data_IF_343969162765
#
_entry.id   IF_343969162765
#
_cell.length_a   1.000
_cell.length_b   1.000
_cell.length_c   1.000
_cell.angle_alpha   90.00
_cell.angle_beta   90.00
_cell.angle_gamma   90.00
#
_symmetry.space_group_name_H-M   'P 1'
#
loop_
_entity.id
_entity.type
_entity.pdbx_description
1 polymer ?
#
# COMPACT_ATOMS: atom_id res chain seq x y z
N UNK A 1 -25.74 65.48 12.53
CA UNK A 1 -26.93 65.50 11.22
C UNK A 1 -26.98 64.07 11.02
N UNK A 2 -28.01 63.59 12.17
CA UNK A 2 -29.46 63.27 11.07
C UNK A 2 -29.78 62.87 10.02
N UNK A 3 -30.69 61.46 9.75
CA UNK A 3 -31.50 60.35 10.86
C UNK A 3 -32.39 60.16 9.56
N UNK A 4 -33.00 58.96 10.51
CA UNK A 4 -34.51 58.46 10.16
C UNK A 4 -34.52 57.71 8.34
N UNK A 5 -34.73 56.72 8.25
CA UNK A 5 -36.43 56.01 8.51
C UNK A 5 -36.80 54.65 8.65
N UNK A 6 -37.44 54.01 9.10
CA UNK A 6 -37.62 52.49 9.32
C UNK A 6 -39.24 51.95 8.83
N UNK A 7 -39.33 50.82 9.06
CA UNK A 7 -40.73 50.16 8.43
C UNK A 7 -40.97 49.39 7.44
N UNK A 8 -41.68 48.55 6.74
CA UNK A 8 -43.11 47.90 7.63
C UNK A 8 -42.82 46.04 7.47
N UNK A 9 -43.76 45.46 8.61
CA UNK A 9 -44.25 44.32 8.85
C UNK A 9 -44.27 43.26 8.22
N UNK A 10 -44.16 41.95 8.29
CA UNK A 10 -44.81 40.48 8.24
C UNK A 10 -45.18 40.01 9.42
N UNK A 11 -46.43 39.47 9.43
CA UNK A 11 -47.66 38.44 9.90
C UNK A 11 -48.37 37.53 9.22
N UNK A 12 -48.04 36.48 9.68
CA UNK A 12 -49.57 35.56 9.47
C UNK A 12 -48.19 34.14 10.13
N UNK A 13 -49.27 33.57 11.09
CA UNK A 13 -48.74 32.18 11.76
C UNK A 13 -50.13 31.30 11.19
N UNK A 14 -49.80 29.88 11.44
CA UNK A 14 -50.61 28.69 11.53
C UNK A 14 -50.10 27.53 11.24
N UNK A 15 -50.72 26.36 11.54
CA UNK A 15 -50.67 25.69 12.89
C UNK A 15 -50.36 24.13 12.63
N UNK A 16 -49.83 23.50 14.34
CA UNK A 16 -49.18 22.42 14.51
C UNK A 16 -50.34 21.16 14.60
N UNK A 17 -49.88 20.05 14.13
CA UNK A 17 -49.80 19.37 15.25
C UNK A 17 -49.51 17.84 14.83
N UNK A 18 -48.63 16.93 14.88
CA UNK A 18 -48.35 15.51 15.48
C UNK A 18 -49.37 14.41 16.16
N UNK A 19 -49.23 13.18 15.72
CA UNK A 19 -49.63 12.13 16.85
C UNK A 19 -49.06 10.81 15.87
N UNK A 20 -48.41 10.09 16.22
CA UNK A 20 -47.92 8.75 17.39
C UNK A 20 -48.49 7.71 17.58
N UNK A 21 -47.90 6.43 17.78
CA UNK A 21 -48.61 5.27 17.42
C UNK A 21 -48.29 4.10 19.09
N UNK A 22 -49.06 3.47 19.00
CA UNK A 22 -48.07 2.54 20.66
C UNK A 22 -49.56 1.55 21.02
N UNK A 23 -48.73 0.13 21.17
CA UNK A 23 -48.59 -0.84 22.16
C UNK A 23 -49.50 -1.81 22.19
N UNK A 24 -49.73 -3.27 22.02
CA UNK A 24 -50.14 -4.78 22.48
C UNK A 24 -51.24 -4.55 23.27
N UNK A 25 -51.58 -5.97 23.98
CA UNK A 25 -51.47 -7.66 23.54
C UNK A 25 -52.48 -8.49 23.80
N UNK A 26 -51.82 -9.61 23.35
CA UNK A 26 -52.13 -10.76 24.38
C UNK A 26 -53.71 -11.96 23.57
N UNK A 27 -52.89 -12.99 23.22
CA UNK A 27 -54.07 -14.40 23.91
C UNK A 27 -53.74 -15.85 23.20
N UNK A 28 -53.93 -17.32 23.88
CA UNK A 28 -52.95 -18.15 24.04
C UNK A 28 -53.93 -19.62 23.00
N UNK A 29 -53.18 -20.58 22.16
CA UNK A 29 -52.96 -21.99 22.23
C UNK A 29 -54.16 -22.57 21.98
N UNK A 30 -54.70 -23.57 21.59
CA UNK A 30 -53.55 -24.51 20.35
C UNK A 30 -54.58 -26.19 19.84
N UNK A 31 -54.15 -27.08 18.73
CA UNK A 31 -54.53 -27.92 18.32
C UNK A 31 -54.08 -28.74 17.49
N UNK A 32 -53.41 -29.42 17.45
CA UNK A 32 -53.27 -31.04 17.43
C UNK A 32 -53.08 -31.82 15.42
N UNK A 33 -52.11 -32.80 15.69
CA UNK A 33 -52.30 -33.56 14.55
C UNK A 33 -52.36 -33.38 13.30
N UNK A 34 -51.48 -34.14 12.01
CA UNK A 34 -50.58 -35.49 12.22
C UNK A 34 -50.74 -36.02 10.62
N UNK A 35 -49.32 -36.24 10.32
CA UNK A 35 -49.29 -37.73 9.61
C UNK A 35 -49.53 -37.31 7.56
N UNK A 36 -48.05 -38.10 7.56
CA UNK A 36 -48.17 -39.11 6.08
C UNK A 36 -48.37 -38.35 4.38
N UNK A 37 -48.11 -38.68 3.74
CA UNK A 37 -46.89 -39.54 2.79
C UNK A 37 -46.90 -39.37 1.64
N UNK A 38 -45.66 -39.52 0.98
CA UNK A 38 -45.11 -40.68 -0.05
C UNK A 38 -45.41 -40.02 -1.90
N UNK A 39 -44.47 -40.11 -2.81
CA UNK A 39 -44.45 -40.49 -4.33
C UNK A 39 -44.83 -39.66 -5.19
N UNK A 40 -43.72 -39.00 -5.79
CA UNK A 40 -42.99 -39.52 -6.99
C UNK A 40 -43.68 -40.51 -7.90
N UNK A 41 -43.31 -40.33 -9.40
CA UNK A 41 -43.19 -39.40 -10.35
C UNK A 41 -43.54 -39.08 -12.08
N UNK A 42 -43.84 -38.96 -12.67
CA UNK A 42 -43.87 -38.83 -14.16
C UNK A 42 -42.99 -38.41 -15.15
N UNK A 43 -42.15 -38.32 -16.43
CA UNK A 43 -41.70 -38.20 -17.10
C UNK A 43 -42.21 -37.28 -18.64
N UNK A 44 -41.74 -36.36 -19.25
CA UNK A 44 -41.79 -36.30 -20.44
C UNK A 44 -41.59 -35.18 -20.60
N UNK A 45 -40.23 -34.67 -21.61
CA UNK A 45 -39.65 -33.94 -22.35
C UNK A 45 -40.33 -34.57 -23.95
N UNK A 46 -40.28 -33.66 -24.83
CA UNK A 46 -39.26 -33.44 -25.68
C UNK A 46 -39.09 -31.84 -26.21
N UNK A 47 -38.05 -31.21 -26.21
CA UNK A 47 -37.70 -30.15 -27.69
C UNK A 47 -37.29 -30.29 -28.60
N UNK A 48 -37.03 -30.19 -29.44
CA UNK A 48 -37.19 -28.79 -29.71
C UNK A 48 -37.46 -28.35 -31.11
N UNK A 49 -38.11 -26.63 -31.55
CA UNK A 49 -38.36 -26.29 -32.94
C UNK A 49 -37.42 -24.95 -33.00
N UNK A 50 -36.87 -25.31 -33.72
CA UNK A 50 -35.69 -24.09 -34.66
C UNK A 50 -36.75 -22.95 -35.65
N UNK A 51 -36.68 -22.02 -35.89
CA UNK A 51 -36.51 -21.22 -37.18
C UNK A 51 -36.23 -19.67 -36.62
N UNK A 52 -35.34 -18.92 -38.07
CA UNK A 52 -34.44 -17.85 -38.08
C UNK A 52 -35.13 -16.70 -38.20
N UNK A 53 -34.35 -15.34 -37.91
CA UNK A 53 -34.43 -14.05 -38.72
C UNK A 53 -33.45 -13.59 -38.37
N UNK A 54 -32.41 -13.23 -38.76
CA UNK A 54 -32.25 -12.10 -40.06
C UNK A 54 -31.64 -10.39 -39.43
N UNK A 55 -30.44 -10.13 -39.76
CA UNK A 55 -29.82 -8.34 -39.46
C UNK A 55 -30.84 -7.47 -40.11
N UNK A 56 -30.98 -6.60 -40.11
CA UNK A 56 -30.66 -5.08 -40.76
C UNK A 56 -29.94 -4.33 -40.91
N UNK A 57 -29.03 -3.80 -41.19
CA UNK A 57 -28.12 -2.46 -40.97
C UNK A 57 -28.63 -1.78 -42.90
N UNK A 58 -29.10 -0.35 -42.26
CA UNK A 58 -28.94 0.77 -43.53
C UNK A 58 -29.16 1.85 -42.26
N UNK A 59 -28.87 3.21 -43.02
CA UNK A 59 -28.84 4.16 -42.85
C UNK A 59 -29.31 5.42 -42.80
N UNK A 60 -29.52 6.40 -42.19
CA UNK A 60 -29.67 8.02 -42.23
C UNK A 60 -29.06 8.84 -42.02
N UNK A 61 -28.72 10.03 -42.80
CA UNK A 61 -28.16 11.15 -42.33
C UNK A 61 -29.51 11.81 -43.00
N UNK A 62 -29.65 12.94 -41.83
CA UNK A 62 -29.44 14.69 -41.60
C UNK A 62 -29.91 15.30 -40.86
N UNK A 63 -29.40 16.03 -40.68
CA UNK A 63 -29.74 18.02 -39.75
C UNK A 63 -30.33 18.52 -40.64
N UNK A 64 -31.14 19.70 -39.95
CA UNK A 64 -30.40 20.64 -39.97
C UNK A 64 -30.48 21.36 -38.31
N UNK A 65 -29.34 21.82 -37.40
CA UNK A 65 -29.45 23.14 -36.58
C UNK A 65 -30.05 24.15 -35.88
N UNK A 66 -30.29 24.12 -34.23
CA UNK A 66 -29.58 24.97 -33.88
C UNK A 66 -29.38 25.14 -32.39
N UNK A 67 -28.39 25.03 -31.90
CA UNK A 67 -28.71 25.81 -30.18
C UNK A 67 -27.20 25.61 -29.50
N UNK A 68 -27.11 27.24 -29.01
CA UNK A 68 -25.49 27.61 -28.73
C UNK A 68 -25.25 26.95 -27.30
N UNK A 69 -24.13 26.75 -26.57
CA UNK A 69 -23.73 26.05 -25.38
C UNK A 69 -23.18 27.87 -24.31
N UNK A 70 -23.71 28.03 -23.45
CA UNK A 70 -23.66 28.81 -22.18
C UNK A 70 -23.00 28.31 -20.95
N UNK A 71 -21.44 28.00 -21.21
CA UNK A 71 -20.81 27.60 -19.60
C UNK A 71 -21.68 27.84 -18.43
N UNK A 72 -21.20 26.78 -17.93
CA UNK A 72 -21.02 26.37 -16.45
C UNK A 72 -19.75 27.25 -15.74
N UNK A 73 -19.51 27.87 -15.18
CA UNK A 73 -18.81 28.83 -14.24
C UNK A 73 -18.30 28.25 -12.75
N UNK A 74 -17.97 27.56 -12.20
CA UNK A 74 -17.49 27.26 -10.95
C UNK A 74 -17.72 28.88 -10.33
N UNK A 75 -18.26 28.48 -9.34
CA UNK A 75 -18.45 29.54 -7.96
C UNK A 75 -17.40 29.42 -6.78
N UNK A 76 -16.32 29.70 -6.49
CA UNK A 76 -15.05 29.83 -5.40
C UNK A 76 -15.87 30.23 -4.19
N UNK A 77 -15.77 28.87 -3.01
CA UNK A 77 -15.44 29.31 -1.27
C UNK A 77 -14.81 30.67 -1.27
N UNK A 78 -15.17 31.78 -0.35
CA UNK A 78 -14.85 32.40 0.34
C UNK A 78 -13.94 32.09 1.54
N UNK A 79 -12.70 32.59 2.29
CA UNK A 79 -12.71 32.00 3.41
C UNK A 79 -12.88 32.81 5.20
N UNK A 80 -12.29 32.17 5.84
CA UNK A 80 -13.25 32.29 7.36
C UNK A 80 -12.80 33.93 8.14
N UNK A 81 -13.02 34.56 8.47
CA UNK A 81 -12.87 35.77 9.01
C UNK A 81 -11.85 35.60 10.43
N UNK A 82 -10.57 36.99 10.04
CA UNK A 82 -9.56 37.01 10.96
C UNK A 82 -10.72 37.21 12.08
N UNK A 83 -9.25 37.12 13.44
CA UNK A 83 -9.90 38.08 14.93
C UNK A 83 -9.06 39.44 14.77
N UNK A 84 -9.85 39.96 15.37
CA UNK A 84 -9.11 41.30 15.67
C UNK A 84 -7.97 41.31 16.85
N UNK A 85 -7.32 42.41 16.94
CA UNK A 85 -5.46 43.01 17.16
C UNK A 85 -6.02 42.56 18.91
N UNK A 86 -5.52 42.69 20.10
CA UNK A 86 -5.28 43.34 21.01
C UNK A 86 -4.91 44.25 21.51
N UNK A 87 -5.26 45.83 21.84
CA UNK A 87 -4.36 46.90 22.26
C UNK A 87 -3.99 46.44 23.63
N UNK A 88 -2.31 47.20 23.93
CA UNK A 88 -1.86 47.65 24.53
C UNK A 88 -2.59 48.62 25.60
N UNK A 89 -1.97 47.91 27.02
CA UNK A 89 -2.09 49.05 27.95
C UNK A 89 -0.84 48.81 28.61
N UNK A 90 0.18 50.00 29.24
CA UNK A 90 1.26 50.17 30.00
C UNK A 90 0.63 51.84 30.94
N UNK A 91 1.32 52.01 31.71
CA UNK A 91 1.50 53.08 32.31
C UNK A 91 2.89 53.73 33.06
N UNK A 92 3.54 54.71 32.12
CA UNK A 92 4.38 55.33 32.79
C UNK A 92 5.27 55.20 33.54
N UNK A 93 6.55 55.77 33.11
CA UNK A 93 7.45 56.67 34.43
C UNK A 93 8.68 56.47 34.44
N UNK A 94 9.70 58.02 34.07
CA UNK A 94 10.67 58.58 34.57
C UNK A 94 11.67 58.04 33.11
N UNK A 95 12.43 58.51 32.81
CA UNK A 95 13.95 58.74 32.32
C UNK A 95 15.23 59.80 33.49
N UNK A 96 15.74 59.78 33.31
CA UNK A 96 16.98 60.35 32.19
C UNK A 96 18.40 59.59 31.93
N UNK A 97 18.50 59.71 30.85
CA UNK A 97 19.24 60.87 30.04
C UNK A 97 20.89 60.65 30.15
N UNK A 98 21.63 60.17 28.96
CA UNK A 98 22.74 60.61 28.16
C UNK A 98 24.09 59.64 28.35
N UNK A 99 24.65 59.82 26.51
CA UNK A 99 25.94 59.29 26.32
C UNK A 99 26.02 58.15 25.98
N UNK A 100 26.37 58.20 24.42
CA UNK A 100 27.23 57.02 23.51
C UNK A 100 28.49 57.57 24.01
N UNK A 101 29.82 56.77 23.72
CA UNK A 101 30.51 56.90 22.41
C UNK A 101 31.33 55.55 21.80
N UNK A 102 31.78 55.71 20.79
CA UNK A 102 31.93 54.58 19.93
C UNK A 102 33.60 53.58 20.22
N UNK A 103 33.69 52.51 19.67
CA UNK A 103 35.28 51.70 19.79
C UNK A 103 36.24 51.05 19.86
N UNK A 104 37.42 50.98 20.62
CA UNK A 104 38.52 50.43 20.16
C UNK A 104 38.59 48.69 19.67
N UNK A 105 39.34 48.20 18.59
CA UNK A 105 39.67 47.07 18.08
C UNK A 105 40.78 46.89 18.79
N UNK A 106 41.56 45.79 18.64
CA UNK A 106 41.59 44.01 19.30
C UNK A 106 42.89 44.69 20.07
N UNK A 107 43.37 43.45 21.04
CA UNK A 107 44.68 43.55 21.46
C UNK A 107 44.66 41.67 21.48
N UNK A 108 45.84 41.04 21.82
CA UNK A 108 46.07 39.41 21.58
C UNK A 108 46.37 38.91 22.98
N UNK A 109 45.91 37.82 22.68
CA UNK A 109 46.36 36.53 23.32
C UNK A 109 47.27 36.64 24.68
N UNK A 110 47.00 35.65 25.86
CA UNK A 110 47.41 34.00 25.46
C UNK A 110 46.79 33.07 25.95
N UNK A 111 47.15 31.88 25.15
CA UNK A 111 47.06 30.36 25.32
C UNK A 111 47.39 29.75 27.04
N UNK A 112 45.96 28.87 27.08
CA UNK A 112 45.65 27.87 27.73
C UNK A 112 45.53 26.75 27.15
N UNK A 113 46.88 25.70 27.67
CA UNK A 113 46.46 24.45 26.73
C UNK A 113 45.76 23.80 27.66
N UNK A 114 44.76 23.54 27.12
CA UNK A 114 43.82 21.73 27.92
C UNK A 114 43.94 20.60 26.67
N UNK A 115 44.53 19.57 27.04
CA UNK A 115 45.04 18.50 25.93
C UNK A 115 43.46 17.98 25.47
N UNK A 116 43.01 17.38 24.87
CA UNK A 116 41.64 17.02 24.82
C UNK A 116 41.72 15.43 24.92
N UNK A 117 41.11 14.92 26.12
CA UNK A 117 40.64 13.83 26.63
C UNK A 117 39.98 13.41 25.26
N UNK A 118 40.37 12.06 25.03
CA UNK A 118 39.72 10.76 23.99
C UNK A 118 38.03 11.04 23.80
N UNK A 119 37.53 11.63 22.57
CA UNK A 119 36.06 11.50 22.50
C UNK A 119 35.78 10.17 21.96
N UNK A 120 34.64 9.46 22.38
CA UNK A 120 34.37 8.37 21.91
C UNK A 120 34.22 7.90 20.65
N UNK A 121 34.71 6.86 19.68
CA UNK A 121 34.91 6.45 18.53
C UNK A 121 33.19 6.93 17.72
N UNK A 122 33.22 7.51 17.26
CA UNK A 122 32.34 7.83 16.33
C UNK A 122 32.25 6.86 15.27
N UNK A 123 32.05 5.39 15.26
CA UNK A 123 31.91 4.48 14.15
C UNK A 123 30.96 3.37 14.49
N UNK A 124 29.76 3.22 14.97
CA UNK A 124 29.05 2.59 14.70
C UNK A 124 27.52 2.82 13.99
N UNK A 125 27.36 4.27 13.34
CA UNK A 125 26.13 4.75 13.12
C UNK A 125 26.32 3.44 11.58
N UNK A 126 25.40 2.82 10.93
CA UNK A 126 25.51 2.23 9.32
C UNK A 126 25.70 3.46 8.84
N UNK A 127 26.35 3.41 7.21
CA UNK A 127 26.26 4.03 6.58
C UNK A 127 24.76 4.30 6.00
N UNK A 128 24.39 5.57 5.17
CA UNK A 128 22.99 6.39 5.19
C UNK A 128 22.56 4.61 4.08
N UNK A 129 23.37 4.41 3.28
CA UNK A 129 23.32 3.64 1.74
C UNK A 129 23.35 2.12 2.06
N UNK A 130 22.80 1.78 3.28
CA UNK A 130 22.34 -0.01 3.19
C UNK A 130 21.60 -0.41 4.32
N UNK A 131 20.45 -0.08 4.87
CA UNK A 131 19.48 -0.31 5.48
C UNK A 131 18.66 -1.71 5.09
N UNK A 132 18.74 -2.73 5.07
CA UNK A 132 18.50 -4.20 4.49
C UNK A 132 16.97 -4.12 4.89
N UNK A 133 16.18 -4.03 3.77
CA UNK A 133 14.40 -4.36 3.99
C UNK A 133 13.63 -5.44 4.64
N UNK A 134 14.52 -6.33 4.68
CA UNK A 134 14.65 -7.49 5.63
C UNK A 134 15.73 -7.74 7.22
N UNK A 135 15.03 -7.76 8.46
CA UNK A 135 16.80 -8.06 9.23
C UNK A 135 15.91 -9.44 10.02
N UNK A 136 17.05 -10.20 10.12
CA UNK A 136 16.74 -11.22 11.32
C UNK A 136 17.15 -10.91 12.34
N UNK A 137 16.58 -11.43 13.02
CA UNK A 137 16.63 -11.09 14.67
C UNK A 137 18.05 -11.30 15.20
N UNK A 138 19.04 -12.24 14.61
CA UNK A 138 20.78 -12.37 15.33
C UNK A 138 21.27 -11.39 14.73
N UNK A 139 20.90 -10.01 13.58
CA UNK A 139 21.97 -9.07 13.05
C UNK A 139 21.00 -7.65 14.37
N UNK A 140 19.64 -7.52 14.47
CA UNK A 140 19.26 -7.37 15.19
C UNK A 140 19.77 -7.37 16.59
N UNK A 141 20.25 -8.33 16.93
CA UNK A 141 20.19 -8.81 18.36
C UNK A 141 21.72 -8.30 18.47
N UNK A 142 22.86 -8.45 17.42
CA UNK A 142 24.13 -8.50 17.28
C UNK A 142 23.94 -6.74 17.48
N UNK A 143 23.84 -6.20 16.38
CA UNK A 143 23.80 -4.43 16.15
C UNK A 143 23.27 -3.72 17.41
N UNK A 144 22.24 -4.17 17.89
CA UNK A 144 21.37 -3.18 19.19
C UNK A 144 22.67 -3.46 20.37
N UNK A 145 22.94 -4.85 20.57
CA UNK A 145 24.11 -5.20 22.03
C UNK A 145 25.44 -4.02 21.49
N UNK A 146 25.67 -4.16 20.49
CA UNK A 146 27.10 -3.41 19.79
C UNK A 146 26.83 -1.79 19.94
N UNK A 147 25.34 -1.15 19.73
CA UNK A 147 25.22 0.14 20.43
C UNK A 147 24.74 0.43 22.14
N UNK A 148 24.63 -0.78 22.84
CA UNK A 148 24.28 -0.95 23.90
C UNK A 148 22.62 -0.18 24.25
N UNK A 149 21.91 -0.57 23.24
CA UNK A 149 20.49 -0.31 22.99
C UNK A 149 19.47 -1.59 23.30
N UNK A 150 18.52 -1.57 23.64
CA UNK A 150 17.27 -2.38 23.29
C UNK A 150 16.91 -2.49 21.66
N UNK A 151 16.58 -3.80 21.19
CA UNK A 151 16.09 -3.83 20.08
C UNK A 151 15.71 -2.39 19.37
N UNK A 152 14.09 -2.56 20.07
CA UNK A 152 13.25 -1.13 19.84
C UNK A 152 14.19 0.09 19.50
N UNK A 153 14.77 0.31 20.80
CA UNK A 153 15.55 1.46 20.93
C UNK A 153 16.71 1.86 19.78
N UNK A 154 17.10 0.59 19.34
CA UNK A 154 18.27 0.82 17.78
C UNK A 154 17.54 0.72 16.84
N UNK A 155 15.91 0.01 16.20
CA UNK A 155 15.47 0.57 15.61
C UNK A 155 14.67 1.38 15.40
N UNK A 156 14.36 2.15 16.15
CA UNK A 156 13.36 3.86 16.25
C UNK A 156 14.86 4.16 16.23
N UNK A 157 15.99 4.44 16.68
CA UNK A 157 17.46 5.44 16.21
C UNK A 157 18.17 5.22 15.11
N UNK A 158 18.20 3.74 14.77
CA UNK A 158 19.35 3.83 13.28
C UNK A 158 18.70 3.42 12.46
N UNK A 159 16.89 2.98 12.66
CA UNK A 159 17.15 2.30 10.86
C UNK A 159 15.66 2.70 10.39
N UNK A 160 14.70 3.29 11.67
CA UNK A 160 13.44 4.08 11.09
C UNK A 160 13.43 5.45 10.58
N UNK A 161 14.61 6.39 10.80
CA UNK A 161 14.38 7.73 10.58
C UNK A 161 15.62 7.49 9.28
N UNK A 162 16.86 6.97 8.87
CA UNK A 162 17.41 6.59 7.79
C UNK A 162 17.12 5.90 6.67
N UNK A 163 16.17 4.95 7.21
CA UNK A 163 15.37 4.34 6.11
C UNK A 163 14.35 5.57 5.27
N UNK A 164 13.99 6.63 5.72
CA UNK A 164 13.08 7.30 5.05
C UNK A 164 14.01 8.02 3.56
N UNK A 165 14.78 7.94 3.57
CA UNK A 165 15.82 7.89 2.31
C UNK A 165 15.36 7.18 1.39
N UNK A 166 14.92 5.85 1.57
CA UNK A 166 14.34 4.80 0.30
C UNK A 166 13.16 5.15 -0.15
N UNK A 167 12.32 6.01 0.66
CA UNK A 167 11.09 6.41 0.12
C UNK A 167 11.39 7.31 -1.56
N UNK A 168 10.57 6.79 -2.04
CA UNK A 168 10.19 7.45 -3.71
C UNK A 168 8.38 8.28 -3.32
N UNK A 169 8.97 9.78 -2.78
CA UNK A 169 7.62 10.73 -2.58
C UNK A 169 7.43 11.70 -4.13
N UNK A 170 7.79 11.40 -5.21
CA UNK A 170 8.00 12.68 -6.34
C UNK A 170 6.70 13.86 -6.37
N UNK A 171 5.64 13.50 -5.31
CA UNK A 171 4.55 14.01 -5.91
C UNK A 171 4.66 14.84 -4.31
N UNK A 172 3.85 14.61 -3.16
CA UNK A 172 4.52 15.33 -1.87
C UNK A 172 5.69 15.62 -1.51
N UNK A 173 6.96 15.00 -1.75
CA UNK A 173 8.44 14.71 -1.36
C UNK A 173 8.06 14.72 0.57
N UNK A 174 7.41 14.15 0.62
CA UNK A 174 7.18 13.97 1.81
C UNK A 174 7.61 12.11 2.42
N UNK A 175 9.24 11.61 3.06
CA UNK A 175 9.76 10.80 3.28
C UNK A 175 9.05 10.00 4.66
N UNK A 176 8.17 8.94 4.78
CA UNK A 176 7.80 8.06 5.20
C UNK A 176 8.22 6.83 5.48
N UNK A 177 8.70 6.06 6.77
CA UNK A 177 9.35 4.57 6.32
C UNK A 177 8.31 3.94 7.64
N UNK A 178 8.42 3.34 7.70
CA UNK A 178 7.87 1.96 8.69
C UNK A 178 8.54 0.53 8.67
N UNK A 179 8.44 -0.34 9.83
CA UNK A 179 9.36 -1.03 10.25
C UNK A 179 8.17 -1.98 11.46
N UNK A 180 7.49 -3.26 10.44
CA UNK A 180 6.68 -4.17 10.93
C UNK A 180 7.57 -5.67 11.62
N UNK A 181 7.19 -5.81 13.00
CA UNK A 181 8.20 -6.82 13.51
C UNK A 181 7.38 -8.05 13.41
N UNK A 182 8.02 -8.95 13.52
CA UNK A 182 7.17 -10.59 13.17
C UNK A 182 7.10 -11.04 14.24
N UNK A 183 5.63 -11.20 14.74
CA UNK A 183 5.34 -11.75 16.33
C UNK A 183 6.26 -13.12 17.02
N UNK A 184 6.53 -13.93 16.00
CA UNK A 184 7.26 -15.47 16.30
C UNK A 184 8.62 -15.15 15.85
N UNK A 185 8.72 -14.90 14.75
CA UNK A 185 10.00 -14.62 13.61
C UNK A 185 10.88 -13.85 14.76
N UNK A 186 10.35 -12.54 15.27
CA UNK A 186 11.30 -11.56 15.40
C UNK A 186 11.67 -10.63 14.25
N UNK A 187 11.78 -10.94 13.08
CA UNK A 187 12.14 -10.30 11.99
C UNK A 187 12.02 -9.31 11.82
N UNK A 188 12.42 -8.62 11.46
CA UNK A 188 11.88 -6.66 11.06
C UNK A 188 11.90 -6.63 9.57
N UNK A 189 10.65 -5.62 8.72
CA UNK A 189 10.40 -5.75 7.51
C UNK A 189 10.58 -4.18 7.22
N UNK A 190 11.23 -3.50 6.98
CA UNK A 190 11.19 -2.06 6.52
C UNK A 190 10.38 -1.82 5.61
N UNK A 191 9.37 -0.86 5.46
CA UNK A 191 8.49 -0.11 3.97
C UNK A 191 8.35 1.03 4.01
N UNK A 192 8.12 1.88 3.12
CA UNK A 192 8.89 2.91 2.76
C UNK A 192 7.53 3.55 1.67
N UNK A 193 7.21 4.70 1.76
CA UNK A 193 6.22 5.47 0.98
C UNK A 193 6.46 5.65 -0.72
N UNK A 194 5.60 5.14 -1.27
CA UNK A 194 5.54 5.52 -2.72
C UNK A 194 4.91 5.83 -3.61
N UNK A 195 4.94 7.03 -4.21
CA UNK A 195 4.28 7.55 -5.39
C UNK A 195 4.07 7.41 -6.48
N UNK A 196 3.81 7.80 -7.55
CA UNK A 196 3.75 7.20 -9.09
C UNK A 196 3.11 8.92 -9.71
N UNK A 197 3.64 9.53 -10.31
CA UNK A 197 3.40 10.27 -11.28
C UNK A 197 2.58 10.15 -12.33
N UNK A 198 1.36 11.16 -12.37
CA UNK A 198 0.55 10.88 -13.68
C UNK A 198 -0.50 9.55 -13.94
N UNK A 199 -0.28 8.91 -12.52
CA UNK A 199 -1.80 7.88 -12.48
C UNK A 199 -2.50 8.72 -10.87
N UNK A 200 -3.71 8.47 -10.67
CA UNK A 200 -4.61 8.37 -9.80
C UNK A 200 -4.21 8.50 -7.92
N UNK A 201 -3.95 9.30 -7.35
CA UNK A 201 -3.61 8.93 -5.65
C UNK A 201 -3.60 7.81 -5.23
N UNK A 202 -4.85 6.86 -5.47
CA UNK A 202 -5.06 6.06 -5.07
C UNK A 202 -4.39 4.99 -5.60
N UNK A 203 -3.37 4.69 -5.80
CA UNK A 203 -2.18 4.12 -6.39
C UNK A 203 -0.72 4.28 -5.75
N UNK A 204 -0.77 5.37 -4.80
CA UNK A 204 -0.11 5.37 -3.73
C UNK A 204 0.31 4.22 -2.75
N UNK A 205 1.12 3.81 -2.59
CA UNK A 205 1.95 2.77 -1.39
C UNK A 205 2.28 3.64 -0.31
N UNK A 206 1.27 3.93 0.96
CA UNK A 206 1.96 4.10 2.33
C UNK A 206 3.23 3.09 2.93
N UNK A 207 3.77 3.48 3.75
CA UNK A 207 4.83 2.86 4.20
C UNK A 207 4.76 1.47 5.33
N UNK A 208 3.48 1.86 5.63
CA UNK A 208 2.55 0.62 6.40
C UNK A 208 2.47 -0.49 5.98
N UNK A 209 1.61 -0.11 4.58
CA UNK A 209 1.04 -0.84 3.81
C UNK A 209 2.32 -2.05 3.01
N UNK A 210 3.33 -1.19 2.61
CA UNK A 210 4.72 -1.35 2.18
C UNK A 210 5.52 -2.58 3.21
N UNK A 211 5.15 -2.30 4.17
CA UNK A 211 6.05 -3.22 5.18
C UNK A 211 5.30 -4.74 5.49
N UNK A 212 4.11 -4.14 5.70
CA UNK A 212 3.22 -5.09 5.69
C UNK A 212 2.87 -6.18 4.45
N UNK A 213 2.77 -5.56 3.32
CA UNK A 213 3.35 -6.24 2.25
C UNK A 213 4.83 -7.14 1.98
N UNK A 214 5.94 -6.45 2.79
CA UNK A 214 7.06 -6.98 2.44
C UNK A 214 7.41 -8.16 3.55
N UNK A 215 6.52 -8.02 4.81
CA UNK A 215 6.11 -9.13 5.61
C UNK A 215 5.54 -10.60 5.03
N UNK A 216 4.18 -10.06 3.98
CA UNK A 216 3.78 -11.09 3.55
C UNK A 216 4.55 -12.07 2.35
N UNK A 217 5.32 -11.10 1.58
CA UNK A 217 6.35 -11.56 0.81
C UNK A 217 7.46 -12.90 1.37
N UNK A 218 7.35 -12.17 2.48
CA UNK A 218 8.83 -13.12 2.91
C UNK A 218 8.12 -14.31 4.28
N UNK A 219 6.57 -14.18 3.57
CA UNK A 219 5.60 -15.68 4.56
C UNK A 219 5.63 -15.71 6.11
N UNK A 220 5.77 -13.99 6.56
CA UNK A 220 5.51 -13.93 8.31
C UNK A 220 4.38 -13.93 8.89
N UNK A 221 3.77 -15.11 9.56
CA UNK A 221 2.40 -15.15 9.41
C UNK A 221 1.58 -14.23 10.64
N UNK A 222 2.47 -13.24 11.53
CA UNK A 222 1.61 -12.42 12.52
C UNK A 222 2.77 -11.28 12.76
N UNK A 223 2.68 -10.11 13.18
CA UNK A 223 3.29 -9.20 13.88
C UNK A 223 2.67 -8.79 14.81
N UNK A 224 3.97 -8.29 15.89
CA UNK A 224 3.25 -7.94 16.86
C UNK A 224 3.72 -6.19 17.20
N UNK A 225 4.83 -5.46 16.62
CA UNK A 225 4.64 -4.15 16.70
C UNK A 225 4.69 -3.59 14.88
N UNK A 226 4.23 -2.62 14.91
CA UNK A 226 4.70 -1.53 14.14
C UNK A 226 5.27 -0.72 14.32
N UNK A 227 6.51 -0.33 14.23
CA UNK A 227 6.88 1.51 14.30
C UNK A 227 7.36 2.23 13.22
N UNK A 228 6.94 3.50 13.46
CA UNK A 228 6.66 4.46 12.54
C UNK A 228 7.04 5.69 12.48
N UNK A 229 7.60 6.02 11.41
CA UNK A 229 8.07 7.83 11.38
C UNK A 229 7.52 9.12 11.31
N UNK A 230 5.85 8.50 11.27
CA UNK A 230 4.79 9.47 11.55
C UNK A 230 3.62 8.76 11.43
N UNK A 231 2.68 9.64 12.50
CA UNK A 231 1.78 8.94 12.55
C UNK A 231 0.85 8.22 11.33
N UNK A 232 0.16 7.01 11.79
CA UNK A 232 -0.62 6.24 10.35
C UNK A 232 -1.57 7.05 10.42
N UNK A 233 -1.95 7.09 9.08
CA UNK A 233 -3.38 7.92 8.51
C UNK A 233 -4.73 6.79 8.64
N UNK A 234 -5.46 7.52 8.56
CA UNK A 234 -7.15 6.57 8.59
C UNK A 234 -7.02 5.64 7.49
N UNK A 235 -6.72 5.49 6.47
CA UNK A 235 -6.34 4.56 5.37
C UNK A 235 -5.61 3.14 6.11
N UNK A 236 -4.07 3.21 6.39
CA UNK A 236 -3.58 2.80 6.92
C UNK A 236 -4.15 2.39 8.00
N UNK A 237 -4.79 2.90 9.47
CA UNK A 237 -5.06 2.11 10.20
C UNK A 237 -6.36 1.19 9.78
N UNK A 238 -7.09 1.55 9.24
CA UNK A 238 -8.13 0.43 8.08
C UNK A 238 -7.41 -0.61 7.48
N UNK A 239 -6.36 -0.46 7.16
CA UNK A 239 -5.93 -1.45 6.36
C UNK A 239 -5.05 -2.49 7.18
N UNK A 240 -4.63 -1.95 8.56
CA UNK A 240 -4.41 -2.95 9.41
C UNK A 240 -5.14 -3.98 10.17
N UNK A 241 -6.53 -3.72 10.17
CA UNK A 241 -7.76 -4.58 10.39
C UNK A 241 -7.54 -5.73 9.87
N UNK A 242 -6.94 -5.94 8.84
CA UNK A 242 -6.90 -7.13 8.23
C UNK A 242 -6.00 -8.30 8.90
N UNK A 243 -5.09 -7.84 9.98
CA UNK A 243 -4.33 -8.64 10.55
C UNK A 243 -5.16 -9.37 11.26
N UNK A 244 -5.01 -10.95 12.14
CA UNK A 244 -5.32 -11.45 13.20
C UNK A 244 -4.65 -10.62 14.24
N UNK A 245 -5.60 -10.67 15.44
CA UNK A 245 -4.93 -10.04 16.71
C UNK A 245 -4.82 -8.48 16.34
N UNK A 246 -5.04 -7.57 15.31
CA UNK A 246 -4.90 -6.39 15.12
C UNK A 246 -5.36 -5.02 16.08
N UNK A 247 -6.28 -5.69 17.10
CA UNK A 247 -6.84 -4.72 18.16
C UNK A 247 -5.20 -4.98 19.29
N UNK A 248 -4.54 -5.53 19.43
CA UNK A 248 -3.41 -5.97 20.39
C UNK A 248 -2.16 -5.19 19.39
N UNK A 249 -2.15 -5.12 18.14
CA UNK A 249 -0.91 -4.68 17.19
C UNK A 249 -0.14 -3.33 18.16
N UNK A 250 0.56 -3.55 18.77
CA UNK A 250 1.53 -2.40 19.08
C UNK A 250 1.77 -1.31 18.36
N UNK A 251 2.01 0.07 18.24
CA UNK A 251 2.20 0.82 17.41
C UNK A 251 2.70 1.74 18.02
N UNK A 252 4.61 2.36 17.56
CA UNK A 252 5.30 2.85 17.69
C UNK A 252 5.58 3.71 16.94
N UNK A 253 5.38 5.39 17.17
CA UNK A 253 5.51 6.87 16.45
C UNK A 253 6.88 7.32 17.01
N UNK A 254 7.66 7.26 16.10
CA UNK A 254 8.79 7.78 16.02
C UNK A 254 8.94 8.98 15.63
N UNK A 255 8.72 10.29 15.95
CA UNK A 255 8.96 11.47 15.03
C UNK A 255 9.93 12.01 15.36
N UNK A 256 10.54 12.92 14.09
CA UNK A 256 11.89 13.31 14.35
C UNK A 256 12.25 14.61 15.15
N UNK A 257 13.17 14.10 16.61
CA UNK A 257 13.31 15.64 17.39
C UNK A 257 12.19 15.39 18.72
N UNK A 258 11.26 14.36 18.71
CA UNK A 258 10.42 13.81 19.98
C UNK A 258 10.54 12.52 20.69
N UNK A 259 10.15 12.39 21.84
CA UNK A 259 10.15 10.94 21.95
C UNK A 259 9.66 10.51 21.17
N UNK A 260 9.53 8.94 21.13
CA UNK A 260 9.07 7.54 20.67
C UNK A 260 7.45 7.94 21.78
N UNK A 261 6.21 7.46 21.30
CA UNK A 261 5.06 7.31 21.50
C UNK A 261 4.64 6.24 21.36
N UNK A 262 4.33 5.21 22.24
CA UNK A 262 3.53 3.96 22.03
C UNK A 262 2.41 3.78 22.26
N UNK A 263 1.57 3.38 21.32
CA UNK A 263 0.13 3.21 21.47
C UNK A 263 -0.16 2.05 20.92
N UNK A 264 -1.45 1.43 21.04
CA UNK A 264 -1.80 0.23 20.13
C UNK A 264 -3.12 0.84 18.78
N UNK A 265 -3.56 0.31 17.70
CA UNK A 265 -3.99 -0.16 16.84
C UNK A 265 -5.60 0.27 17.48
N UNK A 266 -6.02 -0.27 18.41
CA UNK A 266 -7.32 -0.26 19.33
C UNK A 266 -7.55 1.72 19.50
N UNK A 267 -6.65 2.31 19.85
CA UNK A 267 -6.71 3.18 20.52
C UNK A 267 -6.48 4.05 19.30
N UNK A 268 -6.13 4.13 18.17
CA UNK A 268 -5.70 4.90 16.68
C UNK A 268 -7.03 4.54 15.85
N UNK A 269 -7.81 3.48 15.98
CA UNK A 269 -9.22 3.48 15.53
C UNK A 269 -10.08 2.80 16.46
N UNK A 270 -10.67 3.93 17.16
CA UNK A 270 -11.65 3.35 18.03
C UNK A 270 -13.06 2.88 17.20
N UNK A 271 -13.64 1.67 18.00
CA UNK A 271 -14.91 1.26 17.05
C UNK A 271 -14.50 0.65 15.94
N UNK A 272 -13.38 -0.09 15.41
CA UNK A 272 -13.21 0.03 14.01
C UNK A 272 -14.48 -1.07 13.17
N UNK A 273 -14.32 -0.60 11.92
CA UNK A 273 -15.18 -1.96 11.23
C UNK A 273 -13.66 -2.42 10.42
N UNK A 274 -13.94 -3.73 10.17
CA UNK A 274 -13.20 -4.79 9.69
C UNK A 274 -13.42 -6.07 9.58
N UNK A 275 -12.91 -7.85 9.51
CA UNK A 275 -12.72 -9.10 8.91
C UNK A 275 -14.12 -9.43 9.86
N UNK A 276 -14.13 -9.42 11.36
CA UNK A 276 -15.00 -9.86 12.20
C UNK A 276 -16.55 -8.82 11.57
N UNK A 277 -16.61 -7.93 10.89
CA UNK A 277 -18.14 -7.50 10.18
C UNK A 277 -18.59 -7.56 9.52
N UNK A 278 -17.44 -8.89 8.94
CA UNK A 278 -18.45 -9.27 7.36
C UNK A 278 -18.14 -11.07 6.95
N UNK A 279 -16.68 -11.46 8.14
CA UNK A 279 -16.21 -12.69 7.60
C UNK A 279 -16.62 -14.21 9.18
N UNK A 280 -16.53 -15.29 8.67
CA UNK A 280 -16.72 -15.79 10.27
C UNK A 280 -15.49 -15.99 11.06
N UNK A 281 -15.34 -15.80 12.15
CA UNK A 281 -14.13 -15.93 13.20
C UNK A 281 -13.05 -16.76 12.70
N UNK A 282 -13.20 -17.73 12.51
CA UNK A 282 -12.38 -18.62 12.02
C UNK A 282 -11.79 -18.71 10.46
N UNK A 283 -12.30 -17.83 9.69
CA UNK A 283 -11.20 -17.47 8.28
C UNK A 283 -10.09 -16.62 8.33
N UNK A 284 -9.34 -17.36 7.71
CA UNK A 284 -8.01 -17.01 7.56
C UNK A 284 -8.49 -15.68 7.27
N UNK A 285 -6.87 -15.02 7.82
CA UNK A 285 -6.69 -13.75 7.59
C UNK A 285 -5.26 -13.06 6.94
N UNK A 286 -5.09 -11.67 6.80
CA UNK A 286 -4.10 -11.40 6.10
C UNK A 286 -2.70 -11.97 6.65
N UNK A 287 -1.89 -12.32 6.44
CA UNK A 287 -0.69 -13.02 6.64
C UNK A 287 -0.43 -14.20 7.10
N UNK A 288 -1.80 -14.84 7.36
CA UNK A 288 -1.81 -16.20 7.51
C UNK A 288 -1.63 -16.92 5.84
N UNK A 289 -1.78 -18.27 6.41
CA UNK A 289 -1.26 -19.16 4.93
C UNK A 289 -2.52 -19.25 4.05
N UNK A 290 -2.44 -19.12 2.65
CA UNK A 290 -3.87 -19.70 2.17
C UNK A 290 -3.41 -19.90 0.54
N UNK A 291 -4.28 -20.88 -0.17
CA UNK A 291 -3.76 -21.65 -1.40
C UNK A 291 -5.16 -21.08 -2.05
N UNK A 292 -5.53 -20.15 -3.18
CA UNK A 292 -6.72 -19.86 -4.13
C UNK A 292 -6.84 -20.85 -4.55
N UNK A 293 -5.98 -22.20 -5.11
CA UNK A 293 -5.87 -23.11 -5.89
C UNK A 293 -6.29 -22.91 -7.23
N UNK A 294 -6.07 -21.70 -8.02
CA UNK A 294 -6.00 -21.50 -9.65
C UNK A 294 -4.97 -22.44 -10.04
N UNK A 295 -5.06 -22.36 -11.34
CA UNK A 295 -4.58 -23.26 -12.27
C UNK A 295 -5.08 -21.98 -13.28
N UNK A 296 -4.05 -22.01 -14.46
CA UNK A 296 -3.73 -21.35 -15.60
C UNK A 296 -4.90 -21.95 -16.79
N UNK A 297 -5.69 -20.97 -17.40
CA UNK A 297 -6.60 -21.46 -18.86
C UNK A 297 -6.11 -22.68 -19.67
N UNK A 298 -4.96 -21.15 -19.95
CA UNK A 298 -3.95 -21.69 -21.52
C UNK A 298 -2.77 -22.02 -20.77
N UNK A 299 -2.05 -23.07 -20.35
CA UNK A 299 -0.76 -23.57 -19.96
C UNK A 299 0.43 -22.77 -20.68
N UNK A 300 1.18 -22.34 -19.84
CA UNK A 300 2.64 -22.04 -20.17
C UNK A 300 3.10 -22.48 -20.76
N UNK A 301 3.95 -22.99 -21.24
CA UNK A 301 5.31 -24.01 -21.62
C UNK A 301 6.46 -23.91 -20.69
N UNK A 302 6.66 -24.67 -19.62
CA UNK A 302 7.69 -24.71 -18.86
C UNK A 302 9.20 -25.33 -19.75
N UNK A 303 10.03 -24.55 -19.48
CA UNK A 303 11.09 -25.34 -19.85
C UNK A 303 11.60 -26.50 -18.77
N UNK A 304 11.85 -27.63 -19.34
CA UNK A 304 12.54 -28.61 -18.24
C UNK A 304 13.75 -27.95 -17.04
N UNK A 305 13.37 -28.60 -15.75
CA UNK A 305 14.14 -28.44 -14.67
C UNK A 305 15.53 -28.22 -15.34
N UNK A 306 15.91 -29.07 -16.32
CA UNK A 306 17.39 -29.36 -16.56
C UNK A 306 18.01 -28.48 -17.53
N UNK A 307 16.89 -27.59 -18.21
CA UNK A 307 17.50 -26.12 -19.15
C UNK A 307 18.23 -25.16 -18.16
N UNK A 308 18.23 -25.22 -16.81
CA UNK A 308 18.51 -23.42 -16.27
C UNK A 308 20.08 -24.09 -16.08
N UNK A 309 20.57 -25.09 -16.41
CA UNK A 309 22.17 -25.39 -15.93
C UNK A 309 22.79 -24.65 -16.81
N UNK A 310 22.80 -23.48 -16.96
CA UNK A 310 24.18 -22.52 -17.30
C UNK A 310 23.70 -21.07 -17.12
N UNK A 311 23.45 -20.60 -15.94
CA UNK A 311 23.69 -19.33 -15.67
C UNK A 311 24.18 -19.64 -14.19
N UNK A 312 25.34 -19.50 -13.72
CA UNK A 312 25.52 -19.52 -12.37
C UNK A 312 25.10 -18.22 -11.59
N UNK A 313 24.76 -18.32 -10.44
CA UNK A 313 24.25 -17.76 -9.18
C UNK A 313 26.15 -16.73 -9.32
N UNK A 314 26.27 -15.69 -9.49
CA UNK A 314 27.55 -14.75 -9.63
C UNK A 314 27.69 -14.92 -7.53
N UNK A 315 28.76 -15.54 -7.17
CA UNK A 315 28.76 -15.75 -5.71
C UNK A 315 29.31 -14.50 -5.83
N UNK A 316 28.88 -13.70 -4.64
CA UNK A 316 29.38 -12.37 -4.17
C UNK A 316 30.50 -13.05 -2.83
N UNK A 317 31.43 -13.48 -3.57
CA UNK A 317 32.63 -13.32 -2.17
C UNK A 317 33.51 -11.93 -1.93
N UNK A 318 32.75 -11.92 -1.02
CA UNK A 318 33.40 -10.60 -0.28
C UNK A 318 34.80 -11.00 0.08
N UNK A 319 36.20 -10.05 -1.32
CA UNK A 319 37.24 -10.13 -0.85
C UNK A 319 37.57 -8.62 -0.49
N UNK A 320 38.42 -8.39 0.36
CA UNK A 320 39.19 -7.04 0.29
C UNK A 320 40.16 -7.22 -0.21
N UNK A 321 40.68 -6.37 -1.08
CA UNK A 321 41.58 -5.83 -1.53
C UNK A 321 41.28 -4.45 -2.77
N UNK A 322 42.21 -3.81 -2.67
CA UNK A 322 42.10 -1.84 -3.49
C UNK A 322 42.04 -2.12 -4.71
N UNK A 323 40.83 -1.03 -5.01
CA UNK A 323 41.18 -0.60 -6.75
C UNK A 323 42.50 -0.43 -7.31
N UNK A 324 43.07 -1.36 -8.64
CA UNK A 324 43.50 -1.00 -9.63
C UNK A 324 43.10 -1.59 -11.02
N UNK A 325 42.82 -0.64 -11.82
CA UNK A 325 42.47 -0.89 -13.32
C UNK A 325 43.02 -1.88 -13.73
N UNK A 326 41.83 -2.61 -13.84
CA UNK A 326 41.45 -4.56 -14.82
C UNK A 326 40.59 -4.46 -14.65
N UNK A 327 39.30 -4.33 -15.69
CA UNK A 327 38.12 -4.86 -16.12
C UNK A 327 37.02 -4.11 -17.09
N UNK A 328 37.34 -3.10 -17.95
CA UNK A 328 36.34 -2.95 -18.78
C UNK A 328 35.39 -3.69 -19.66
N UNK A 329 35.77 -5.33 -19.66
CA UNK A 329 35.69 -6.10 -20.80
C UNK A 329 34.71 -7.48 -20.16
N UNK A 330 33.83 -7.55 -18.72
CA UNK A 330 32.92 -8.45 -18.24
C UNK A 330 31.81 -7.75 -18.52
N UNK A 331 31.07 -6.02 -18.87
CA UNK A 331 29.83 -5.68 -19.10
C UNK A 331 29.36 -5.90 -20.53
N UNK A 332 30.04 -6.53 -21.32
CA UNK A 332 29.79 -6.81 -22.88
C UNK A 332 29.16 -8.31 -22.66
N UNK A 333 27.60 -8.45 -22.86
CA UNK A 333 26.51 -9.58 -23.09
C UNK A 333 25.65 -10.04 -22.04
N UNK A 334 24.80 -9.00 -22.09
CA UNK A 334 23.37 -8.99 -21.73
C UNK A 334 23.18 -8.12 -22.85
N UNK A 335 22.82 -9.18 -23.93
CA UNK A 335 21.52 -8.85 -25.10
C UNK A 335 20.85 -8.45 -24.30
N UNK A 336 20.11 -6.89 -24.76
CA UNK A 336 18.94 -6.03 -24.66
C UNK A 336 17.88 -7.21 -24.65
N UNK A 337 17.34 -7.61 -23.82
CA UNK A 337 16.06 -8.53 -24.66
C UNK A 337 14.78 -7.48 -25.25
N UNK A 338 14.42 -7.34 -26.84
CA UNK A 338 13.08 -6.54 -26.55
C UNK A 338 12.11 -6.81 -26.11
N UNK A 339 11.49 -5.72 -25.24
CA UNK A 339 10.43 -6.10 -24.24
C UNK A 339 9.13 -6.62 -24.70
N UNK A 340 8.76 -6.81 -26.19
CA UNK A 340 8.03 -7.98 -26.82
C UNK A 340 8.59 -9.29 -27.28
N UNK A 341 9.93 -9.52 -27.39
CA UNK A 341 10.20 -10.88 -27.28
C UNK A 341 10.09 -11.45 -25.89
N UNK A 342 10.43 -10.56 -24.73
CA UNK A 342 10.41 -11.38 -23.47
C UNK A 342 8.82 -12.25 -23.18
N UNK A 343 7.57 -11.04 -23.90
CA UNK A 343 6.50 -12.11 -23.68
C UNK A 343 6.28 -13.74 -24.01
N UNK A 344 6.61 -14.08 -25.42
CA UNK A 344 6.59 -15.63 -25.69
C UNK A 344 8.55 -16.38 -25.38
N UNK A 345 9.12 -15.58 -24.52
CA UNK A 345 9.78 -16.71 -24.33
C UNK A 345 10.10 -17.35 -22.90
N UNK A 346 10.68 -17.67 -22.81
CA UNK A 346 10.64 -18.68 -21.38
C UNK A 346 10.86 -17.97 -19.88
N UNK A 347 11.13 -16.56 -20.29
CA UNK A 347 11.28 -15.79 -18.99
C UNK A 347 10.00 -14.92 -19.06
N UNK A 348 9.24 -15.22 -20.12
CA UNK A 348 8.02 -14.32 -20.01
C UNK A 348 6.75 -15.76 -19.73
N UNK A 349 7.04 -16.83 -19.88
CA UNK A 349 6.42 -18.07 -19.03
C UNK A 349 6.77 -17.85 -17.60
N UNK A 350 8.03 -17.81 -17.13
CA UNK A 350 8.02 -17.33 -15.20
C UNK A 350 7.47 -16.82 -15.01
N UNK A 351 7.09 -15.40 -15.50
CA UNK A 351 6.62 -14.29 -15.16
C UNK A 351 5.33 -14.55 -15.21
N UNK A 352 4.86 -15.38 -15.92
CA UNK A 352 3.19 -16.04 -15.17
C UNK A 352 2.90 -16.75 -14.81
N UNK A 353 3.94 -17.51 -14.41
CA UNK A 353 3.63 -18.60 -13.01
C UNK A 353 4.22 -17.77 -11.97
N UNK A 354 5.06 -17.19 -11.76
CA UNK A 354 5.27 -16.27 -10.20
C UNK A 354 3.99 -15.23 -10.36
N UNK A 355 3.64 -14.91 -11.40
CA UNK A 355 1.87 -14.32 -10.93
C UNK A 355 0.76 -15.14 -10.67
N UNK A 356 1.13 -16.46 -11.68
CA UNK A 356 0.15 -17.35 -10.97
C UNK A 356 0.14 -17.79 -9.28
N UNK A 357 1.44 -17.95 -8.64
CA UNK A 357 1.70 -18.40 -7.46
C UNK A 357 1.27 -17.06 -6.50
N UNK A 358 1.84 -15.79 -6.68
CA UNK A 358 1.28 -14.15 -6.40
C UNK A 358 -0.57 -14.33 -6.11
N UNK A 359 -1.35 -14.66 -7.49
CA UNK A 359 -2.32 -15.07 -7.47
C UNK A 359 -3.19 -16.15 -6.14
N UNK A 360 -2.39 -17.13 -6.23
CA UNK A 360 -2.82 -18.50 -5.06
C UNK A 360 -2.55 -17.55 -4.13
N UNK A 361 -1.53 -17.08 -3.60
CA UNK A 361 -1.28 -16.70 -2.41
C UNK A 361 -1.84 -15.35 -1.86
N UNK A 362 -3.21 -14.54 -2.97
CA UNK A 362 -3.43 -13.61 -2.56
C UNK A 362 -4.77 -13.38 -1.59
N UNK A 363 -5.06 -12.54 -0.83
CA UNK A 363 -5.89 -12.32 0.13
C UNK A 363 -7.06 -11.20 -0.29
N UNK A 364 -8.35 -12.14 -0.88
CA UNK A 364 -9.58 -11.20 -1.58
C UNK A 364 -10.54 -11.95 -1.34
N UNK A 365 -10.88 -11.98 0.41
CA UNK A 365 -12.19 -12.69 0.87
C UNK A 365 -13.35 -12.15 0.73
N UNK A 366 -13.55 -10.70 -0.09
CA UNK A 366 -14.78 -9.95 0.19
C UNK A 366 -15.27 -10.01 -1.47
N UNK A 367 -14.27 -9.99 -2.34
CA UNK A 367 -14.60 -10.04 -3.74
C UNK A 367 -14.45 -11.34 -4.70
N UNK A 368 -13.87 -12.36 -3.85
CA UNK A 368 -13.45 -13.94 -4.06
C UNK A 368 -12.58 -13.32 -5.31
N UNK A 369 -11.97 -12.58 -5.98
CA UNK A 369 -11.40 -12.38 -7.42
C UNK A 369 -9.66 -12.00 -6.91
N UNK A 370 -8.97 -13.38 -6.63
CA UNK A 370 -7.99 -13.35 -6.27
C UNK A 370 -6.61 -12.95 -8.00
N UNK A 371 -5.65 -12.44 -7.24
CA UNK A 371 -4.88 -11.72 -8.57
C UNK A 371 -3.41 -11.44 -8.54
N UNK A 372 -2.48 -11.92 -9.42
CA UNK A 372 -1.23 -11.67 -8.79
C UNK A 372 -0.30 -10.92 -10.04
N UNK A 373 0.71 -10.03 -9.19
CA UNK A 373 1.18 -9.35 -10.76
C UNK A 373 2.64 -9.81 -10.48
N UNK A 374 3.73 -10.09 -12.00
CA UNK A 374 4.89 -10.50 -11.91
C UNK A 374 5.43 -9.29 -12.39
N UNK A 375 6.90 -8.85 -12.53
CA UNK A 375 7.48 -7.38 -12.90
C UNK A 375 8.77 -8.34 -13.76
N UNK A 376 9.11 -8.61 -14.99
CA UNK A 376 10.26 -8.94 -15.58
C UNK A 376 11.73 -7.68 -15.62
N UNK A 377 12.39 -7.65 -15.35
CA UNK A 377 13.42 -6.00 -15.24
C UNK A 377 14.25 -6.64 -16.45
N UNK A 378 15.20 -5.73 -17.21
CA UNK A 378 16.20 -5.79 -17.93
C UNK A 378 17.30 -6.42 -17.14
N UNK A 379 17.48 -6.82 -16.32
CA UNK A 379 18.08 -8.11 -15.95
C UNK A 379 17.77 -9.19 -15.90
N UNK A 380 16.66 -9.47 -16.20
CA UNK A 380 16.02 -10.71 -16.60
C UNK A 380 15.46 -11.57 -14.42
N UNK A 381 15.72 -10.61 -13.62
CA UNK A 381 14.92 -10.68 -12.75
C UNK A 381 13.31 -10.40 -12.71
N UNK A 382 12.75 -11.60 -11.61
CA UNK A 382 11.64 -11.57 -11.96
C UNK A 382 10.67 -10.85 -10.62
N UNK A 383 10.30 -10.34 -10.46
CA UNK A 383 9.48 -9.52 -9.05
C UNK A 383 8.25 -9.65 -8.91
N UNK A 384 7.38 -10.86 -8.03
CA UNK A 384 5.96 -10.80 -8.21
C UNK A 384 5.43 -10.48 -6.81
N UNK A 385 4.18 -9.75 -6.94
CA UNK A 385 3.16 -9.08 -5.39
C UNK A 385 1.59 -9.90 -6.05
N UNK A 386 1.16 -10.08 -4.69
CA UNK A 386 -0.28 -10.93 -4.45
C UNK A 386 -1.58 -9.35 -4.11
N UNK A 387 -2.35 -9.46 -4.67
CA UNK A 387 -3.51 -8.69 -4.34
C UNK A 387 -3.61 -8.81 -2.61
N UNK A 388 -3.94 -7.56 -2.10
CA UNK A 388 -4.39 -7.72 -0.36
C UNK A 388 -5.99 -7.11 -0.46
N UNK A 389 -6.80 -7.71 -0.28
CA UNK A 389 -7.63 -6.89 -0.21
C UNK A 389 -8.47 -6.58 1.33
N UNK A 390 -9.16 -5.13 1.48
CA UNK A 390 -9.33 -4.94 3.02
C UNK A 390 -10.86 -4.94 2.53
N UNK A 391 -11.46 -5.18 4.36
CA UNK A 391 -12.81 -5.04 4.15
C UNK A 391 -13.55 -3.62 3.89
N UNK A 392 -12.39 -3.18 4.32
CA UNK A 392 -13.03 -1.30 3.64
C UNK A 392 -13.09 -0.93 1.77
N UNK A 393 -12.57 -1.87 1.38
CA UNK A 393 -12.36 -1.93 -0.30
C UNK A 393 -11.55 -0.77 -0.53
N UNK A 394 -11.33 0.52 -0.40
CA UNK A 394 -10.46 1.46 -0.66
C UNK A 394 -9.40 1.54 -0.03
N UNK A 395 -9.07 0.82 0.66
CA UNK A 395 -7.72 0.37 1.47
C UNK A 395 -7.06 -0.85 0.80
N UNK A 396 -7.42 -1.54 0.22
CA UNK A 396 -7.09 -2.85 -0.61
C UNK A 396 -6.18 -2.23 -1.12
N UNK A 397 -4.57 -3.01 -1.38
CA UNK A 397 -3.37 -2.91 -2.08
C UNK A 397 -3.57 -3.81 -3.61
N UNK A 398 -3.52 -3.25 -4.63
CA UNK A 398 -3.69 -3.87 -5.98
C UNK A 398 -2.43 -4.76 -6.08
N UNK A 399 -2.12 -5.84 -6.60
CA UNK A 399 -0.74 -6.93 -7.02
C UNK A 399 -0.01 -6.24 -7.95
N UNK A 400 -0.38 -5.31 -8.66
CA UNK A 400 1.06 -3.94 -9.45
C UNK A 400 1.78 -3.36 -8.49
N UNK A 401 0.79 -3.05 -7.17
CA UNK A 401 1.99 -2.44 -6.06
C UNK A 401 2.19 -3.15 -5.51
N UNK A 402 1.99 -4.09 -5.16
CA UNK A 402 2.61 -5.33 -4.17
C UNK A 402 4.02 -5.96 -4.96
N UNK A 403 3.76 -5.84 -6.09
CA UNK A 403 5.15 -6.31 -7.00
C UNK A 403 5.98 -4.88 -7.23
N UNK A 404 5.49 -4.26 -7.63
CA UNK A 404 6.31 -2.77 -7.29
C UNK A 404 7.04 -3.10 -5.85
N UNK A 405 6.42 -2.72 -4.71
CA UNK A 405 7.10 -3.10 -3.30
C UNK A 405 8.08 -4.16 -3.32
N UNK A 406 8.05 -5.38 -4.30
CA UNK A 406 9.16 -6.74 -4.20
C UNK A 406 10.04 -6.34 -4.51
N UNK A 407 9.77 -5.51 -5.88
CA UNK A 407 10.88 -5.04 -7.11
C UNK A 407 12.29 -3.79 -5.90
N UNK A 408 11.33 -3.21 -4.99
CA UNK A 408 12.36 -2.10 -4.30
C UNK A 408 12.98 -3.01 -3.30
N UNK A 409 11.97 -3.83 -2.92
CA UNK A 409 12.76 -4.62 -1.68
C UNK A 409 13.60 -5.81 -2.28
N UNK A 410 13.64 -6.41 -2.87
CA UNK A 410 14.84 -7.51 -3.32
C UNK A 410 16.03 -6.91 -4.42
N UNK A 411 15.73 -5.74 -4.75
CA UNK A 411 16.78 -4.77 -5.10
C UNK A 411 17.41 -3.96 -4.14
N UNK A 412 16.95 -3.98 -2.69
CA UNK A 412 17.45 -3.60 -1.78
C UNK A 412 17.53 -1.85 -1.84
N UNK A 413 16.39 -1.33 -2.74
CA UNK A 413 15.82 0.16 -2.62
C UNK A 413 16.45 0.63 -4.57
N UNK A 414 17.47 -0.43 -4.80
CA UNK A 414 17.96 0.40 -6.42
C UNK A 414 17.23 -0.23 -7.78
N UNK A 415 15.96 -1.10 -7.59
CA UNK A 415 15.56 -0.90 -8.40
C UNK A 415 14.18 -0.13 -9.32
N UNK A 416 15.13 0.31 -10.22
CA UNK A 416 13.77 1.99 -10.84
C UNK A 416 12.76 1.22 -11.61
N UNK A 417 11.93 1.58 -11.61
CA UNK A 417 10.48 1.58 -12.51
C UNK A 417 10.49 1.11 -14.07
N UNK A 418 11.92 1.89 -14.37
CA UNK A 418 12.19 2.31 -15.91
C UNK A 418 12.80 1.17 -16.46
N UNK A 419 13.50 0.39 -15.54
CA UNK A 419 13.98 -0.73 -15.78
C UNK A 419 13.08 -2.15 -15.92
N UNK A 420 11.93 -2.13 -15.37
CA UNK A 420 10.82 -3.18 -16.12
C UNK A 420 10.72 -3.40 -17.68
N UNK A 421 10.74 -4.39 -17.80
CA UNK A 421 10.82 -4.51 -20.00
C UNK A 421 9.18 -5.37 -19.67
N UNK A 422 8.59 -6.30 -18.69
CA UNK A 422 7.24 -6.62 -19.11
C UNK A 422 6.69 -6.76 -17.98
N UNK A 423 5.42 -6.99 -17.83
CA UNK A 423 4.88 -7.12 -17.04
C UNK A 423 3.32 -8.06 -17.11
N UNK A 424 3.31 -8.90 -16.57
CA UNK A 424 2.26 -10.48 -16.34
C UNK A 424 1.22 -10.18 -15.43
N UNK A 425 0.36 -9.93 -15.45
CA UNK A 425 -0.81 -10.00 -14.53
C UNK A 425 -2.11 -11.88 -14.69
N UNK A 426 -2.08 -12.00 -13.58
CA UNK A 426 -3.05 -13.29 -13.44
C UNK A 426 -4.15 -13.05 -12.98
N UNK A 427 -5.02 -13.60 -13.49
CA UNK A 427 -7.00 -13.27 -12.59
C UNK A 427 -7.64 -13.91 -13.22
N UNK A 428 -8.37 -14.20 -11.73
CA UNK A 428 -9.56 -15.61 -12.01
C UNK A 428 -10.17 -15.15 -12.74
N UNK A 429 -10.69 -16.18 -13.80
CA UNK A 429 -11.84 -16.12 -15.07
C UNK A 429 -13.05 -15.66 -13.82
N UNK A 430 -14.15 -15.25 -14.78
CA UNK A 430 -14.87 -14.03 -13.87
C UNK A 430 -15.20 -14.13 -12.97
N UNK A 431 -13.85 -13.08 -12.60
CA UNK A 431 -13.69 -12.66 -11.48
C UNK A 431 -14.60 -11.13 -11.57
N UNK A 432 -15.38 -10.35 -10.13
CA UNK A 432 -16.28 -9.31 -10.09
C UNK A 432 -15.31 -8.47 -10.31
N UNK A 433 -13.99 -8.31 -9.43
CA UNK A 433 -13.37 -7.11 -9.62
C UNK A 433 -12.53 -7.37 -10.64
N UNK A 434 -12.17 -6.75 -11.91
CA UNK A 434 -10.74 -7.00 -12.56
C UNK A 434 -9.72 -5.56 -12.23
N UNK A 435 -8.97 -6.07 -12.27
CA UNK A 435 -7.51 -4.84 -12.47
C UNK A 435 -6.86 -5.13 -13.69
N UNK A 436 -7.03 -5.27 -14.81
CA UNK A 436 -6.49 -5.78 -16.21
C UNK A 436 -6.53 -4.17 -16.22
N UNK A 437 -7.53 -3.57 -16.61
CA UNK A 437 -7.49 -2.05 -17.44
C UNK A 437 -6.99 -1.06 -16.52
N UNK A 438 -7.05 -1.20 -15.56
CA UNK A 438 -6.17 0.04 -14.41
C UNK A 438 -4.66 -0.45 -14.53
N UNK A 439 -4.31 -1.51 -14.37
CA UNK A 439 -2.85 -2.20 -14.55
C UNK A 439 -2.38 -1.60 -15.83
N UNK A 440 -2.87 -1.66 -16.90
CA UNK A 440 -2.26 -1.53 -18.13
C UNK A 440 -2.16 0.07 -17.72
N UNK A 441 -3.09 0.84 -17.80
CA UNK A 441 -2.90 2.13 -17.73
C UNK A 441 -1.71 2.63 -16.98
N UNK A 442 -1.89 2.05 -15.45
CA UNK A 442 -0.95 2.06 -14.31
C UNK A 442 0.49 2.01 -14.83
N UNK A 443 0.82 0.77 -15.68
CA UNK A 443 2.01 0.17 -16.23
C UNK A 443 2.55 1.28 -16.99
N UNK A 444 1.59 1.81 -18.10
CA UNK A 444 2.00 2.83 -19.21
C UNK A 444 2.63 3.79 -18.42
N UNK A 445 1.99 4.50 -17.55
CA UNK A 445 3.10 6.20 -16.68
C UNK A 445 4.10 5.44 -15.83
N UNK A 446 3.82 4.18 -15.05
CA UNK A 446 5.41 4.02 -14.13
C UNK A 446 6.51 3.53 -15.11
N UNK A 447 6.36 2.27 -15.43
CA UNK A 447 7.41 1.92 -16.68
C UNK A 447 6.63 1.90 -18.21
N UNK A 448 6.80 3.32 -19.11
CA UNK A 448 6.64 3.46 -20.29
C UNK A 448 6.84 2.10 -21.52
N UNK A 449 8.01 1.57 -21.06
CA UNK A 449 8.87 0.58 -21.93
C UNK A 449 8.11 -0.85 -22.04
N UNK A 450 7.69 -1.12 -20.31
CA UNK A 450 7.08 -2.47 -20.63
C UNK A 450 5.91 -3.09 -21.61
N UNK A 451 6.05 -4.10 -21.89
CA UNK A 451 5.20 -5.15 -22.54
C UNK A 451 3.67 -5.67 -21.28
N UNK A 452 3.30 -5.90 -21.29
CA UNK A 452 1.76 -6.27 -20.43
C UNK A 452 1.00 -7.22 -21.35
N UNK A 453 0.83 -8.10 -20.49
CA UNK A 453 0.22 -9.19 -21.09
C UNK A 453 -0.92 -9.55 -19.51
N UNK A 454 -1.86 -10.13 -19.81
CA UNK A 454 -3.11 -10.90 -18.97
C UNK A 454 -3.73 -12.14 -19.42
N UNK A 455 -3.48 -12.68 -18.38
CA UNK A 455 -3.41 -14.50 -18.20
C UNK A 455 -4.75 -14.74 -17.25
N UNK A 456 -5.73 -15.88 -17.47
CA UNK A 456 -6.38 -15.77 -16.90
C UNK A 456 -6.60 -17.19 -15.99
N UNK A 457 -6.81 -17.95 -15.04
CA UNK A 457 -6.75 -18.83 -14.19
C UNK A 457 -8.24 -19.30 -13.58
N UNK A 458 -8.48 -20.73 -13.38
CA UNK A 458 -9.75 -21.15 -13.22
C UNK A 458 -9.17 -22.00 -11.90
N UNK A 459 -10.45 -21.89 -10.80
CA UNK A 459 -9.95 -22.68 -9.73
C UNK A 459 -10.00 -24.26 -10.33
N UNK A 460 -8.97 -24.97 -9.43
CA UNK A 460 -8.74 -26.17 -9.95
C UNK A 460 -9.89 -27.25 -9.51
N UNK A 461 -10.72 -28.04 -10.32
CA UNK A 461 -11.94 -28.90 -10.17
C UNK A 461 -11.48 -29.88 -9.27
N UNK A 462 -11.75 -29.67 -8.15
CA UNK A 462 -11.03 -30.88 -7.48
C UNK A 462 -12.28 -31.79 -7.93
N UNK A 463 -11.31 -33.36 -8.35
CA UNK A 463 -12.43 -34.37 -9.04
C UNK A 463 -12.66 -35.10 -7.74
N UNK A 464 -14.07 -34.45 -7.72
CA UNK A 464 -14.75 -35.07 -7.06
C UNK A 464 -15.18 -36.45 -6.62
N UNK A 465 -14.04 -36.84 -5.82
CA UNK A 465 -14.02 -38.38 -4.62
C UNK A 465 -15.83 -38.45 -4.10
N UNK A 466 -16.46 -39.34 -5.17
CA UNK A 466 -17.81 -39.92 -4.84
C UNK A 466 -17.46 -40.83 -3.68
#
# INVERSE_FOLDING_TARGET
>A
MCDLLCASASSVRVSSRKVAVGSHPSHLVPGTTAINSAATPCRHSPSPLRLPFQRHSTPFSHLPASFHPRLLRTASVPPPPLSPPRASSAPNGRSPAVTSPSPPVPNSDPAFSASPSSAPPHSLAPSPCSVPFVLSPSDLSSASSAANLSIEDYIVRFLLQPATDLARPPISRFHVSAIAVGAKTGRAFLGVNLEFPGVPLHNSVHAEQFAVASAALHGEPALSALLVSRPPCGHCRQFLQELRGAEGLRVVIAEEAEAAEETSLTHLLPHRFGPHSLLADDFPLLLEQRDNSLQLIDPVDVPSPLDFVLVPPLARSFSSASPSAVDSAAAAAVSAVSPAAVVSSPLGNEAVLRALDAANASYAPYSLSPSGVALVTRTGAVHAGSYIESAAYNPSLPALQAALIALVVETGGEGAYEDVVHVALVEKEGAQVRFDSITALSVARIAPHATFSLHLARESSLSGGG
#
